data_IF_574198125434
#
_entry.id   IF_574198125434
#
_cell.length_a   1.000
_cell.length_b   1.000
_cell.length_c   1.000
_cell.angle_alpha   90.00
_cell.angle_beta   90.00
_cell.angle_gamma   90.00
#
_symmetry.space_group_name_H-M   'P 1'
#
loop_
_entity.id
_entity.type
_entity.pdbx_description
1 polymer ?
#
# COMPACT_ATOMS: atom_id res chain seq x y z
N UNK A 1 -10.49 20.65 3.85
CA UNK A 1 -10.50 21.02 2.27
C UNK A 1 -9.33 19.78 2.13
N UNK A 2 -9.93 19.28 0.71
CA UNK A 2 -8.74 18.17 0.10
C UNK A 2 -8.13 18.14 -0.84
N UNK A 3 -7.00 18.79 -0.90
CA UNK A 3 -6.57 19.44 -2.66
C UNK A 3 -6.03 17.92 -3.46
N UNK A 4 -7.14 16.55 -2.88
CA UNK A 4 -6.94 15.86 -3.74
C UNK A 4 -8.49 15.26 -4.88
N UNK A 5 -8.97 16.39 -5.16
CA UNK A 5 -10.60 16.23 -5.36
C UNK A 5 -10.67 17.78 -6.45
N UNK A 6 -10.03 18.32 -6.46
CA UNK A 6 -9.99 19.58 -7.80
C UNK A 6 -8.81 19.34 -8.94
N UNK A 7 -9.01 18.38 -9.89
CA UNK A 7 -7.95 18.63 -10.75
C UNK A 7 -9.20 18.14 -11.99
N UNK A 8 -9.62 19.37 -13.03
CA UNK A 8 -10.51 19.19 -14.20
C UNK A 8 -10.46 18.21 -14.96
N UNK A 9 -11.88 17.97 -15.61
CA UNK A 9 -12.39 16.56 -16.49
C UNK A 9 -11.66 16.09 -17.31
N UNK A 10 -11.06 16.99 -17.95
CA UNK A 10 -10.07 16.51 -19.43
C UNK A 10 -9.23 16.54 -19.82
N UNK A 11 -8.16 16.56 -18.93
CA UNK A 11 -6.90 16.11 -18.74
C UNK A 11 -6.53 14.64 -18.37
N UNK A 12 -6.37 13.52 -19.21
CA UNK A 12 -5.48 12.33 -19.12
C UNK A 12 -4.06 12.64 -19.51
N UNK A 13 -3.71 13.68 -18.41
CA UNK A 13 -2.12 14.13 -18.62
C UNK A 13 -1.56 13.08 -17.84
N UNK A 14 -1.33 11.69 -18.96
CA UNK A 14 -0.63 10.66 -18.73
C UNK A 14 0.96 10.60 -19.08
N UNK A 15 1.53 11.91 -18.49
CA UNK A 15 2.72 12.28 -18.72
C UNK A 15 3.82 10.86 -18.64
N UNK A 16 4.28 11.30 -19.59
CA UNK A 16 5.97 10.52 -20.50
C UNK A 16 6.43 10.13 -19.22
N UNK A 17 6.90 9.10 -18.41
CA UNK A 17 7.66 9.13 -17.52
C UNK A 17 8.87 8.35 -18.37
N UNK A 18 9.55 9.85 -18.37
CA UNK A 18 11.03 9.56 -18.82
C UNK A 18 12.37 8.89 -17.73
N UNK A 19 12.05 8.00 -17.27
CA UNK A 19 13.00 7.36 -15.85
C UNK A 19 14.53 6.72 -16.90
N UNK A 20 15.66 7.48 -16.52
CA UNK A 20 16.51 6.93 -17.16
C UNK A 20 17.11 5.90 -16.09
N UNK A 21 16.91 4.66 -15.97
CA UNK A 21 17.56 3.94 -14.47
C UNK A 21 18.33 2.97 -15.01
N UNK A 22 19.57 2.97 -13.98
CA UNK A 22 20.62 2.54 -14.42
C UNK A 22 20.88 0.92 -13.77
N UNK A 23 22.01 0.45 -14.60
CA UNK A 23 22.43 -0.63 -14.82
C UNK A 23 22.18 -1.30 -12.97
N UNK A 24 23.03 -0.54 -12.16
CA UNK A 24 22.90 -0.78 -10.60
C UNK A 24 23.32 0.98 -9.74
N UNK A 25 21.91 1.24 -8.61
CA UNK A 25 22.31 2.00 -8.02
C UNK A 25 23.76 1.94 -7.09
N UNK A 26 24.07 3.74 -7.45
CA UNK A 26 25.36 4.02 -6.48
C UNK A 26 25.02 4.63 -5.54
N UNK A 27 23.94 5.02 -5.23
CA UNK A 27 23.97 5.95 -3.75
C UNK A 27 21.92 5.20 -3.45
N UNK A 28 21.85 4.93 -2.49
CA UNK A 28 20.68 5.29 -1.58
C UNK A 28 19.30 6.17 -2.20
N UNK A 29 19.62 7.70 -2.19
CA UNK A 29 19.15 8.19 -2.32
C UNK A 29 18.77 8.80 -3.88
N UNK A 30 19.38 8.00 -4.94
CA UNK A 30 19.53 7.58 -6.19
C UNK A 30 18.21 6.55 -6.56
N UNK A 31 18.30 5.24 -5.69
CA UNK A 31 17.45 4.74 -6.12
C UNK A 31 16.20 4.69 -5.02
N UNK A 32 16.21 6.09 -4.19
CA UNK A 32 15.11 6.35 -3.66
C UNK A 32 14.48 7.37 -4.32
N UNK A 33 14.93 8.28 -5.15
CA UNK A 33 14.65 9.24 -5.67
C UNK A 33 13.28 8.59 -7.21
N UNK A 34 14.40 7.86 -7.52
CA UNK A 34 13.38 7.08 -8.58
C UNK A 34 12.15 6.32 -8.54
N UNK A 35 12.14 5.11 -7.36
CA UNK A 35 11.01 4.36 -6.28
C UNK A 35 10.03 5.63 -6.40
N UNK A 36 10.55 6.87 -5.74
CA UNK A 36 8.95 7.83 -5.06
C UNK A 36 8.28 8.24 -6.26
N UNK A 37 9.33 8.34 -7.68
CA UNK A 37 8.64 8.57 -8.70
C UNK A 37 7.60 7.85 -9.42
N UNK A 38 8.28 6.28 -9.30
CA UNK A 38 7.53 5.55 -9.89
C UNK A 38 6.23 4.88 -9.48
N UNK A 39 6.65 5.00 -7.88
CA UNK A 39 5.08 5.37 -6.83
C UNK A 39 4.26 6.33 -6.80
N UNK A 40 4.61 7.44 -7.53
CA UNK A 40 3.69 8.45 -7.68
C UNK A 40 2.63 8.67 -8.85
N UNK A 41 3.61 7.77 -9.46
CA UNK A 41 2.87 7.54 -11.20
C UNK A 41 1.84 6.08 -11.14
N UNK A 42 2.61 5.12 -10.29
CA UNK A 42 1.46 4.44 -10.12
C UNK A 42 0.36 4.19 -9.29
N UNK A 43 0.58 4.82 -8.38
CA UNK A 43 -1.26 5.41 -7.65
C UNK A 43 -1.75 6.74 -8.99
N UNK A 44 -1.31 7.31 -9.46
CA UNK A 44 -1.64 8.27 -10.39
C UNK A 44 -2.58 6.69 -11.14
N UNK A 45 -1.79 5.98 -12.29
CA UNK A 45 -2.46 4.90 -13.03
C UNK A 45 -3.15 4.42 -12.19
N UNK A 46 -3.09 3.91 -10.99
CA UNK A 46 -4.26 3.28 -10.31
C UNK A 46 -5.46 3.98 -10.25
N UNK A 47 -5.40 5.20 -9.76
CA UNK A 47 -6.67 6.23 -9.43
C UNK A 47 -7.44 6.03 -11.00
N UNK A 48 -6.90 6.43 -11.75
CA UNK A 48 -7.03 6.41 -13.32
C UNK A 48 -7.72 5.09 -13.87
N UNK A 49 -7.41 4.45 -13.55
CA UNK A 49 -7.57 2.78 -14.19
C UNK A 49 -9.04 2.75 -13.64
N UNK A 50 -9.30 3.01 -12.25
CA UNK A 50 -10.76 2.71 -11.28
C UNK A 50 -11.71 3.29 -12.13
N UNK A 51 -11.58 5.18 -12.70
CA UNK A 51 -12.22 6.24 -13.08
C UNK A 51 -12.85 5.41 -14.46
N UNK A 52 -11.66 5.48 -15.38
CA UNK A 52 -11.61 5.01 -17.19
C UNK A 52 -11.81 4.09 -17.44
N UNK A 53 -11.48 2.71 -16.50
CA UNK A 53 -11.31 1.27 -16.97
C UNK A 53 -12.49 0.95 -17.87
N UNK A 54 -13.41 1.46 -18.38
CA UNK A 54 -14.30 0.91 -19.02
C UNK A 54 -14.47 1.81 -20.51
N UNK A 55 -14.11 2.64 -20.66
CA UNK A 55 -13.76 3.13 -21.87
C UNK A 55 -13.00 2.46 -22.51
N UNK A 56 -13.21 1.83 -23.95
CA UNK A 56 -12.30 1.46 -24.68
C UNK A 56 -11.11 2.00 -25.15
N UNK A 57 -11.46 3.24 -25.73
CA UNK A 57 -10.35 3.97 -25.88
C UNK A 57 -8.83 4.40 -24.80
N UNK A 58 -9.90 4.44 -23.26
CA UNK A 58 -9.31 4.73 -22.67
C UNK A 58 -8.14 3.49 -21.72
N UNK A 59 -8.95 2.00 -22.31
CA UNK A 59 -8.65 0.81 -21.73
C UNK A 59 -7.26 0.67 -22.38
N UNK A 60 -7.16 0.77 -23.80
CA UNK A 60 -6.05 0.42 -24.21
C UNK A 60 -4.99 1.32 -23.82
N UNK A 61 -5.02 2.90 -23.94
CA UNK A 61 -4.17 3.45 -23.48
C UNK A 61 -3.29 3.38 -21.81
N UNK A 62 -4.36 2.83 -20.62
CA UNK A 62 -4.41 2.60 -19.42
C UNK A 62 -3.34 0.71 -19.45
N UNK A 63 -3.32 -0.10 -20.42
CA UNK A 63 -2.96 -1.56 -20.56
C UNK A 63 -1.39 -1.21 -21.08
N UNK A 64 -1.20 0.42 -22.17
CA UNK A 64 0.31 0.45 -22.50
C UNK A 64 0.86 1.01 -21.16
N UNK A 65 0.45 1.97 -20.63
CA UNK A 65 0.79 2.72 -19.21
C UNK A 65 1.08 1.60 -17.80
N UNK A 66 0.41 0.66 -17.75
CA UNK A 66 0.71 -0.26 -17.08
C UNK A 66 1.83 -0.95 -17.44
N UNK A 67 2.04 -1.70 -18.40
CA UNK A 67 3.00 -2.59 -19.10
C UNK A 67 4.44 -1.91 -19.03
N UNK A 68 4.08 -0.24 -19.52
CA UNK A 68 5.84 0.41 -18.89
C UNK A 68 5.71 0.65 -17.81
N UNK A 69 4.70 1.20 -16.63
CA UNK A 69 5.31 0.76 -15.38
C UNK A 69 5.68 -0.38 -14.97
N UNK A 70 5.11 -1.45 -15.08
CA UNK A 70 5.51 -2.69 -15.09
C UNK A 70 7.20 -2.78 -15.31
N UNK A 71 7.25 -2.82 -16.32
CA UNK A 71 8.65 -2.99 -16.68
C UNK A 71 9.32 -2.27 -16.32
N UNK A 72 9.25 -0.60 -15.95
CA UNK A 72 10.41 0.31 -15.28
C UNK A 72 10.61 -0.38 -13.44
N UNK A 73 9.18 -0.78 -13.13
CA UNK A 73 9.49 -1.20 -11.65
C UNK A 73 10.36 -2.34 -11.51
N UNK A 74 10.45 -3.18 -12.65
CA UNK A 74 10.84 -4.79 -12.66
C UNK A 74 12.58 -3.98 -12.31
N UNK A 75 12.75 -3.57 -13.62
CA UNK A 75 14.23 -2.88 -13.86
C UNK A 75 14.58 -2.30 -12.55
N UNK A 76 14.15 -1.34 -12.18
CA UNK A 76 14.13 -0.95 -10.83
C UNK A 76 14.97 -2.35 -10.02
N UNK A 77 13.18 -2.52 -9.62
CA UNK A 77 14.12 -4.07 -8.92
C UNK A 77 15.33 -5.01 -8.87
N UNK A 78 15.65 -5.06 -10.12
CA UNK A 78 16.82 -5.45 -11.01
C UNK A 78 17.72 -4.64 -10.00
N UNK A 79 18.19 -3.67 -10.71
CA UNK A 79 19.37 -2.45 -10.43
C UNK A 79 19.14 -2.55 -9.08
N UNK A 80 18.28 -2.33 -8.34
CA UNK A 80 18.25 -2.28 -6.84
C UNK A 80 18.74 -4.05 -5.92
N UNK A 81 18.90 -4.97 -6.37
CA UNK A 81 18.73 -6.40 -6.00
C UNK A 81 20.78 -6.31 -5.42
N UNK A 82 21.61 -5.39 -5.69
CA UNK A 82 22.25 -5.57 -5.33
C UNK A 82 22.97 -4.57 -4.07
N UNK A 83 22.59 -3.25 -3.82
CA UNK A 83 22.11 -2.66 -2.90
C UNK A 83 21.58 -3.47 -1.60
N UNK A 84 20.30 -4.10 -1.88
CA UNK A 84 19.57 -5.05 -1.34
C UNK A 84 20.35 -6.01 -0.59
N UNK A 85 21.15 -6.82 -1.39
CA UNK A 85 21.83 -8.29 -0.78
C UNK A 85 23.04 -7.48 -0.08
N UNK A 86 23.73 -6.27 -0.11
CA UNK A 86 24.84 -5.53 -0.04
C UNK A 86 24.23 -5.31 2.02
N UNK A 87 23.39 -4.98 1.89
CA UNK A 87 22.42 -3.99 2.96
C UNK A 87 22.23 -5.42 3.35
N UNK A 88 22.23 -6.87 3.42
CA UNK A 88 22.23 -7.71 4.23
C UNK A 88 22.93 -7.75 4.92
N UNK A 89 24.45 -7.85 4.73
CA UNK A 89 25.58 -8.43 5.23
C UNK A 89 25.85 -7.18 6.12
N UNK A 90 25.08 -6.01 6.34
CA UNK A 90 25.82 -4.83 7.43
C UNK A 90 24.23 -4.96 8.02
N UNK A 91 23.51 -5.51 8.86
CA UNK A 91 22.31 -5.91 9.79
C UNK A 91 21.90 -4.48 10.84
N UNK A 92 23.12 -4.24 11.58
CA UNK A 92 23.19 -3.05 12.33
C UNK A 92 23.15 -1.81 12.15
N UNK A 93 23.03 -1.15 11.06
CA UNK A 93 23.14 0.16 10.36
C UNK A 93 21.68 0.87 10.30
N UNK A 94 21.70 1.97 10.19
CA UNK A 94 20.41 3.01 10.36
C UNK A 94 19.83 3.30 8.65
N UNK A 95 21.22 2.44 7.93
CA UNK A 95 21.10 2.45 6.20
C UNK A 95 20.62 0.92 5.88
N UNK A 96 20.75 -0.05 6.70
CA UNK A 96 20.09 -1.50 6.34
C UNK A 96 18.73 -1.08 6.61
N UNK A 97 17.91 -0.15 7.47
CA UNK A 97 16.26 -0.33 7.62
C UNK A 97 15.96 0.57 6.37
N UNK A 98 16.51 1.79 6.10
CA UNK A 98 16.42 2.68 4.62
C UNK A 98 16.18 1.55 3.65
N UNK A 99 17.02 0.65 3.58
CA UNK A 99 17.15 -0.20 2.33
C UNK A 99 15.80 -1.31 2.18
N UNK A 100 15.69 -1.92 3.57
CA UNK A 100 14.77 -2.55 3.76
C UNK A 100 13.50 -1.77 3.45
N UNK A 101 12.88 -0.56 3.84
CA UNK A 101 12.18 0.09 3.91
C UNK A 101 11.52 0.49 2.76
N UNK A 102 12.58 0.82 1.67
CA UNK A 102 12.48 0.76 0.18
C UNK A 102 12.15 -0.60 -0.05
N UNK A 103 12.42 -1.21 -0.30
CA UNK A 103 12.11 -2.94 -0.66
C UNK A 103 10.47 -2.72 -0.60
N UNK A 104 10.22 -2.87 1.07
CA UNK A 104 8.62 -3.27 1.24
C UNK A 104 7.57 -1.85 0.33
N UNK A 105 8.12 -0.58 0.24
CA UNK A 105 7.56 0.46 -0.97
C UNK A 105 7.25 -0.50 -2.05
N UNK A 106 8.36 -0.67 -2.36
CA UNK A 106 8.52 -1.27 -4.31
C UNK A 106 7.47 -2.61 -4.40
N UNK A 107 7.40 -3.52 -2.82
CA UNK A 107 6.42 -4.84 -3.32
C UNK A 107 5.49 -4.23 -3.57
N UNK A 108 5.28 -3.06 -2.64
CA UNK A 108 3.62 -2.33 -2.30
C UNK A 108 3.31 -2.20 -3.70
N UNK A 109 3.77 -1.13 -4.57
CA UNK A 109 3.91 -1.03 -5.77
C UNK A 109 4.06 -1.87 -6.82
N UNK A 110 4.27 -3.21 -6.86
CA UNK A 110 3.96 -4.32 -7.79
C UNK A 110 3.03 -4.52 -7.11
N UNK A 111 2.40 -4.70 -6.63
CA UNK A 111 1.00 -5.45 -6.49
C UNK A 111 -0.17 -4.38 -6.79
N UNK A 112 0.15 -2.85 -6.69
CA UNK A 112 -0.85 -1.77 -7.33
C UNK A 112 -0.41 -2.12 -9.01
N UNK A 113 0.30 -1.96 -9.02
CA UNK A 113 0.48 -1.95 -10.59
C UNK A 113 0.24 -3.42 -11.03
N UNK A 114 0.58 -4.44 -10.60
CA UNK A 114 -0.40 -5.56 -11.12
C UNK A 114 -1.25 -5.88 -11.35
N UNK A 115 -2.21 -5.11 -10.07
CA UNK A 115 -3.64 -5.33 -9.35
C UNK A 115 -4.72 -3.76 -10.23
N UNK A 116 -3.59 -2.81 -11.16
CA UNK A 116 -4.50 -1.55 -11.31
C UNK A 116 -6.06 -1.66 -12.00
N UNK A 117 -6.14 -2.44 -12.72
CA UNK A 117 -6.90 -2.72 -13.77
C UNK A 117 -7.83 -3.64 -13.47
N UNK A 118 -7.71 -4.71 -12.64
CA UNK A 118 -8.71 -5.22 -11.81
C UNK A 118 -9.84 -4.93 -11.05
N UNK A 119 -10.63 -5.41 -11.74
CA UNK A 119 -12.61 -5.34 -11.06
C UNK A 119 -12.82 -6.06 -9.72
N UNK A 120 -11.98 -6.60 -9.39
CA UNK A 120 -12.29 -8.10 -8.52
C UNK A 120 -11.05 -7.68 -7.69
N UNK A 121 -11.62 -7.99 -6.25
CA UNK A 121 -10.98 -8.14 -5.15
C UNK A 121 -9.70 -9.70 -5.30
N UNK A 122 -10.42 -10.64 -5.62
CA UNK A 122 -9.60 -12.18 -5.74
C UNK A 122 -8.25 -12.02 -6.35
N UNK A 123 -7.98 -10.76 -7.16
CA UNK A 123 -6.73 -10.60 -7.75
C UNK A 123 -5.32 -10.31 -6.62
N UNK A 124 -6.22 -10.06 -5.64
CA UNK A 124 -5.09 -9.75 -4.33
C UNK A 124 -4.48 -11.15 -3.91
N UNK A 125 -4.96 -12.38 -3.91
CA UNK A 125 -4.79 -13.36 -3.26
C UNK A 125 -3.50 -13.79 -3.89
N UNK A 126 -3.42 -13.95 -5.48
CA UNK A 126 -1.91 -14.08 -5.85
C UNK A 126 -0.89 -13.18 -5.30
N UNK A 127 -0.58 -12.46 -4.36
CA UNK A 127 -0.24 -11.67 -3.61
C UNK A 127 0.47 -11.62 -2.42
N UNK A 128 -0.45 -12.90 -1.94
CA UNK A 128 -0.10 -13.65 -0.48
C UNK A 128 1.15 -13.31 0.74
N UNK A 129 2.14 -14.05 -0.59
CA UNK A 129 3.93 -14.23 -0.42
C UNK A 129 3.90 -12.81 0.04
N UNK A 130 3.85 -11.83 -0.99
CA UNK A 130 4.02 -10.22 -0.72
C UNK A 130 3.87 -9.70 0.56
N UNK A 131 2.65 -9.78 0.61
CA UNK A 131 2.15 -9.43 2.04
C UNK A 131 2.57 -9.82 2.92
N UNK A 132 2.91 -11.15 3.42
CA UNK A 132 3.54 -11.94 4.08
C UNK A 132 4.97 -11.16 4.32
N UNK A 133 6.12 -11.30 2.98
CA UNK A 133 7.03 -10.29 3.16
C UNK A 133 7.32 -8.97 3.87
N UNK A 134 6.18 -8.10 3.46
CA UNK A 134 5.88 -6.73 3.88
C UNK A 134 5.75 -6.58 5.06
N UNK A 135 4.87 -7.68 5.51
CA UNK A 135 4.83 -7.86 7.61
C UNK A 135 5.71 -8.07 8.19
N UNK A 136 6.40 -9.34 7.54
CA UNK A 136 8.00 -9.75 8.50
C UNK A 136 8.56 -8.63 8.28
N UNK A 137 9.26 -7.63 6.91
CA UNK A 137 9.88 -6.80 7.09
C UNK A 137 10.17 -5.48 7.85
N UNK A 138 8.37 -5.47 7.54
CA UNK A 138 7.82 -4.33 8.41
C UNK A 138 8.44 -4.55 9.98
N UNK A 139 7.65 -6.05 10.48
CA UNK A 139 7.86 -6.05 12.08
C UNK A 139 9.62 -6.21 12.16
N UNK A 140 10.10 -6.50 11.48
CA UNK A 140 11.72 -6.32 12.12
C UNK A 140 12.01 -4.78 12.21
N UNK A 141 11.88 -3.81 10.95
CA UNK A 141 11.82 -2.36 10.98
C UNK A 141 11.19 -1.59 12.02
N UNK A 142 10.12 -1.84 12.47
CA UNK A 142 9.69 -1.58 14.07
C UNK A 142 10.78 -1.66 14.88
N UNK A 143 10.90 -3.43 15.26
CA UNK A 143 11.27 -3.62 16.49
C UNK A 143 13.27 -2.88 16.34
N UNK A 144 14.05 -2.37 15.03
CA UNK A 144 14.85 -1.81 15.44
C UNK A 144 14.87 -0.33 15.99
N UNK A 145 14.08 -0.07 14.74
CA UNK A 145 13.58 1.79 15.49
C UNK A 145 13.29 1.89 16.68
N UNK A 146 12.59 1.14 17.21
CA UNK A 146 12.23 1.00 19.19
C UNK A 146 13.80 0.73 19.29
N UNK A 147 14.71 -0.03 19.19
CA UNK A 147 15.78 -0.23 19.61
C UNK A 147 16.65 0.96 19.83
N UNK A 148 17.40 1.55 18.52
CA UNK A 148 18.26 2.33 18.25
C UNK A 148 17.30 3.83 19.04
N UNK A 149 15.82 4.33 19.13
CA UNK A 149 15.30 5.02 20.00
C UNK A 149 15.55 4.70 21.78
N UNK A 150 15.97 4.01 21.91
CA UNK A 150 15.59 3.56 23.55
C UNK A 150 17.39 3.40 23.77
N UNK A 151 17.69 3.28 22.62
CA UNK A 151 19.07 3.83 23.18
C UNK A 151 19.91 5.09 23.15
N UNK A 152 19.52 6.03 21.67
CA UNK A 152 19.65 7.27 21.27
C UNK A 152 19.08 8.36 21.52
N UNK A 153 17.54 7.98 22.04
CA UNK A 153 16.43 9.05 22.07
C UNK A 153 16.01 9.78 20.33
N UNK A 154 17.00 9.36 19.19
CA UNK A 154 16.68 9.69 18.14
C UNK A 154 15.71 9.13 17.59
N UNK A 155 14.56 9.50 16.56
CA UNK A 155 13.66 9.32 15.82
C UNK A 155 14.08 8.86 14.47
N UNK A 156 14.22 7.55 14.15
CA UNK A 156 14.39 7.50 12.43
C UNK A 156 12.85 8.01 11.69
N UNK A 157 12.91 8.61 10.88
CA UNK A 157 11.82 9.46 10.03
C UNK A 157 11.37 8.02 8.71
N UNK A 158 11.19 6.91 8.97
CA UNK A 158 11.73 5.84 8.66
C UNK A 158 9.77 5.77 7.74
N UNK A 159 8.62 6.88 7.64
CA UNK A 159 7.52 6.88 7.31
C UNK A 159 7.10 6.96 6.07
N UNK A 160 7.90 6.93 4.78
CA UNK A 160 7.50 6.69 3.03
C UNK A 160 6.98 5.71 3.54
N UNK A 161 5.94 5.38 2.76
CA UNK A 161 5.22 3.91 2.07
C UNK A 161 4.91 3.29 3.01
N UNK A 162 5.78 3.26 4.27
CA UNK A 162 5.41 1.75 4.99
C UNK A 162 3.82 1.68 5.89
N UNK A 163 3.12 3.13 5.97
CA UNK A 163 2.12 2.85 6.45
C UNK A 163 0.99 2.15 5.49
N UNK A 164 1.32 2.96 4.34
CA UNK A 164 0.40 2.34 2.84
C UNK A 164 0.40 1.10 2.76
N UNK A 165 1.68 0.39 2.99
CA UNK A 165 2.25 -1.09 2.39
C UNK A 165 1.21 -1.94 3.57
N UNK A 166 1.31 -1.64 5.05
CA UNK A 166 0.73 -2.36 5.77
C UNK A 166 -0.69 -2.07 6.03
N UNK A 167 -0.95 -0.94 5.54
CA UNK A 167 -2.73 -0.67 5.26
C UNK A 167 -3.35 -1.52 4.01
N UNK A 168 -2.25 -2.00 3.34
CA UNK A 168 -2.74 -2.64 1.72
C UNK A 168 -2.91 -3.99 2.23
N UNK A 169 -1.61 -4.45 3.00
CA UNK A 169 -1.44 -6.25 3.74
C UNK A 169 -3.02 -6.22 4.51
N UNK A 170 -3.20 -5.33 5.60
CA UNK A 170 -4.05 -5.08 6.22
C UNK A 170 -5.68 -5.66 5.98
N UNK A 171 -6.16 -4.55 4.40
CA UNK A 171 -7.27 -4.90 3.96
C UNK A 171 -7.39 -5.30 2.59
N UNK A 172 -5.90 -5.70 1.92
CA UNK A 172 -5.94 -6.53 0.26
C UNK A 172 -5.99 -8.00 0.67
N UNK A 173 -5.03 -8.53 1.95
CA UNK A 173 -4.52 -9.71 1.79
C UNK A 173 -5.91 -10.25 2.41
N UNK A 174 -5.98 -11.96 1.94
CA UNK A 174 -7.50 -12.33 2.60
C UNK A 174 -6.53 -13.24 3.83
N UNK A 175 -5.39 -13.44 3.94
CA UNK A 175 -5.31 -14.57 5.12
C UNK A 175 -5.25 -13.53 6.30
N UNK A 176 -5.85 -13.80 7.32
CA UNK A 176 -6.04 -13.44 8.56
C UNK A 176 -4.97 -13.01 9.46
N UNK A 177 -4.24 -14.10 9.43
CA UNK A 177 -3.00 -13.87 10.32
C UNK A 177 -2.06 -12.88 9.73
N UNK A 178 -1.84 -12.29 8.32
CA UNK A 178 -0.96 -11.19 7.49
C UNK A 178 -2.45 -9.78 7.69
N UNK A 179 -3.20 -10.00 8.08
CA UNK A 179 -3.91 -8.69 8.05
C UNK A 179 -3.90 -8.10 9.67
N UNK A 180 -4.24 -9.18 10.54
CA UNK A 180 -4.22 -8.63 12.03
C UNK A 180 -2.28 -8.38 12.70
N UNK A 181 -1.00 -9.16 11.99
CA UNK A 181 -0.01 -8.32 11.93
C UNK A 181 0.45 -7.15 11.33
N UNK A 182 -0.65 -6.98 10.38
CA UNK A 182 -0.56 -5.61 9.54
C UNK A 182 -0.50 -4.60 10.84
N UNK A 183 -1.70 -4.43 11.15
CA UNK A 183 -2.63 -4.02 11.97
C UNK A 183 -1.54 -3.78 13.45
N UNK A 184 -1.43 -5.29 13.94
CA UNK A 184 -0.77 -5.18 15.08
C UNK A 184 0.55 -3.97 14.96
N UNK A 185 1.16 -4.00 13.71
CA UNK A 185 2.44 -3.58 13.18
C UNK A 185 2.16 -1.75 13.47
N UNK A 186 0.96 -1.18 12.88
CA UNK A 186 0.62 -0.01 12.22
C UNK A 186 0.01 0.40 14.22
N UNK A 187 -0.23 -0.46 15.24
CA UNK A 187 -0.81 0.06 16.63
C UNK A 187 0.45 0.38 17.01
N UNK A 188 1.46 -0.69 17.50
CA UNK A 188 2.86 -0.70 17.75
C UNK A 188 3.87 0.86 17.51
N UNK A 189 3.43 1.46 16.16
CA UNK A 189 4.32 2.15 15.65
C UNK A 189 3.77 3.53 15.37
N UNK A 190 3.10 4.56 16.62
CA UNK A 190 2.02 5.50 15.83
C UNK A 190 3.46 6.51 15.22
N UNK A 191 3.50 6.80 14.28
CA UNK A 191 3.53 7.34 13.27
C UNK A 191 3.05 8.38 12.31
N UNK A 192 3.82 9.35 11.59
CA UNK A 192 2.77 10.17 10.53
C UNK A 192 3.97 10.39 9.31
N UNK A 193 3.53 10.06 8.05
CA UNK A 193 3.80 10.12 6.90
C UNK A 193 2.66 11.06 6.11
N UNK A 194 2.85 12.28 5.57
CA UNK A 194 2.03 12.91 5.23
C UNK A 194 0.47 12.99 5.55
N UNK A 195 -0.37 12.88 5.00
CA UNK A 195 -1.75 12.27 5.38
C UNK A 195 -1.76 10.96 5.98
N UNK A 196 -0.64 10.49 5.99
CA UNK A 196 -0.94 9.09 6.63
C UNK A 196 -0.97 8.94 8.05
N UNK A 197 -1.41 8.58 9.07
CA UNK A 197 -1.47 8.53 10.42
C UNK A 197 -1.24 7.05 10.81
N UNK A 198 -0.27 6.21 11.11
CA UNK A 198 -0.57 4.68 11.70
C UNK A 198 -1.64 4.54 11.96
N UNK A 199 -1.80 4.70 13.57
CA UNK A 199 -2.99 4.28 14.11
C UNK A 199 -4.64 4.82 13.60
N UNK A 200 -4.42 5.75 12.76
CA UNK A 200 -5.89 5.96 12.10
C UNK A 200 -6.03 4.91 11.08
N UNK A 201 -4.96 4.23 10.61
CA UNK A 201 -4.87 3.60 9.27
C UNK A 201 -5.21 2.10 10.19
N UNK A 202 -4.81 2.04 11.23
CA UNK A 202 -5.19 0.68 12.22
C UNK A 202 -6.70 1.08 12.29
N UNK A 203 -7.05 1.81 12.71
CA UNK A 203 -8.86 2.31 13.07
C UNK A 203 -9.50 1.54 11.93
N UNK A 204 -9.36 2.35 10.63
CA UNK A 204 -9.98 2.40 9.31
C UNK A 204 -9.67 0.36 9.13
N UNK A 205 -8.60 0.24 9.27
CA UNK A 205 -8.13 -1.28 8.42
C UNK A 205 -9.09 -2.26 9.89
N UNK A 206 -8.99 -2.38 11.21
CA UNK A 206 -9.61 -2.89 12.00
C UNK A 206 -11.64 -2.97 11.76
N UNK A 207 -11.85 -1.63 11.06
CA UNK A 207 -13.23 -1.83 10.91
C UNK A 207 -13.42 -3.09 9.74
N UNK A 208 -12.49 -2.22 8.93
CA UNK A 208 -12.89 -3.35 7.35
C UNK A 208 -12.62 -4.74 7.98
N UNK A 209 -11.65 -5.08 8.51
CA UNK A 209 -11.31 -6.59 8.92
C UNK A 209 -12.34 -7.22 9.72
N UNK A 210 -13.07 -6.31 10.43
CA UNK A 210 -14.38 -6.59 11.44
C UNK A 210 -15.53 -6.69 10.55
N UNK A 211 -15.81 -6.08 9.58
CA UNK A 211 -16.94 -6.41 8.60
C UNK A 211 -16.64 -7.28 7.43
N UNK A 212 -15.71 -7.72 7.08
CA UNK A 212 -15.42 -9.35 5.92
C UNK A 212 -15.06 -10.06 6.52
N UNK A 213 -14.70 -10.33 8.47
CA UNK A 213 -14.95 -11.55 9.55
C UNK A 213 -15.94 -11.91 9.58
N UNK A 214 -17.33 -11.16 9.72
CA UNK A 214 -18.26 -10.97 10.61
C UNK A 214 -18.99 -12.47 9.99
N UNK A 215 -18.79 -12.59 8.67
CA UNK A 215 -19.23 -13.91 8.30
C UNK A 215 -18.30 -15.35 8.00
N UNK A 216 -17.07 -15.55 8.89
CA UNK A 216 -16.13 -16.10 8.76
C UNK A 216 -16.61 -17.21 9.82
N UNK A 217 -17.14 -18.45 9.51
CA UNK A 217 -17.24 -19.48 10.38
C UNK A 217 -15.69 -20.39 10.11
N UNK A 218 -15.31 -20.27 11.51
CA UNK A 218 -13.97 -21.22 11.47
C UNK A 218 -13.04 -21.47 10.57
N UNK A 219 -13.15 -20.42 8.96
CA UNK A 219 -11.99 -19.97 8.34
C UNK A 219 -10.62 -19.59 8.68
N UNK A 220 -9.87 -19.89 8.06
CA UNK A 220 -8.40 -18.96 7.96
C UNK A 220 -8.25 -17.60 7.08
N UNK A 221 -9.18 -17.33 6.88
CA UNK A 221 -9.01 -16.44 5.33
C UNK A 221 -10.15 -15.74 4.91
N UNK A 222 -10.41 -14.80 4.42
CA UNK A 222 -11.87 -13.94 4.22
C UNK A 222 -12.07 -14.72 2.89
N UNK A 223 -13.61 -15.08 2.86
CA UNK A 223 -14.43 -15.43 1.61
C UNK A 223 -14.39 -14.55 0.54
N UNK A 224 -14.29 -14.85 -0.88
CA UNK A 224 -14.46 -13.78 -1.78
C UNK A 224 -15.70 -13.05 -1.94
N UNK A 225 -16.73 -13.46 -1.07
CA UNK A 225 -17.96 -12.67 -1.23
C UNK A 225 -18.34 -11.34 -0.02
N UNK A 226 -17.21 -12.05 0.88
CA UNK A 226 -17.54 -10.82 2.28
C UNK A 226 -16.73 -10.20 2.05
N UNK A 227 -16.10 -9.71 1.13
CA UNK A 227 -14.84 -8.68 0.71
C UNK A 227 -15.06 -7.55 0.40
N UNK A 228 -14.53 -6.55 0.71
CA UNK A 228 -14.86 -4.88 0.85
C UNK A 228 -14.43 -4.30 -0.50
N UNK A 229 -15.39 -3.76 -1.23
CA UNK A 229 -14.38 -3.19 -2.80
C UNK A 229 -13.66 -2.06 -2.10
N UNK A 230 -12.51 -2.38 -1.87
CA UNK A 230 -12.14 -0.88 -1.38
C UNK A 230 -11.77 -0.04 -2.20
N UNK A 231 -11.90 0.02 -3.63
CA UNK A 231 -12.02 1.34 -4.28
C UNK A 231 -13.65 2.30 -3.81
N UNK A 232 -14.20 1.69 -3.35
CA UNK A 232 -15.74 2.75 -2.96
C UNK A 232 -15.40 3.29 -1.79
N UNK A 233 -14.42 2.75 -0.40
CA UNK A 233 -13.63 3.48 0.39
C UNK A 233 -13.58 4.78 0.52
N UNK A 234 -14.03 5.43 1.36
CA UNK A 234 -14.48 7.18 1.71
C UNK A 234 -13.90 7.53 3.19
N UNK A 235 -12.97 7.72 3.61
CA UNK A 235 -12.47 8.08 5.06
C UNK A 235 -12.32 9.83 5.09
N UNK A 236 -13.13 9.99 6.10
CA UNK A 236 -12.99 11.60 6.08
C UNK A 236 -12.84 11.50 7.57
N UNK A 237 -11.87 12.42 7.94
CA UNK A 237 -11.58 12.87 9.45
C UNK A 237 -12.19 14.13 10.00
N UNK A 238 -13.03 13.86 11.42
CA UNK A 238 -13.27 14.79 11.39
C UNK A 238 -13.05 15.04 13.09
N UNK A 239 -13.24 15.97 14.06
CA UNK A 239 -12.63 16.35 15.11
C UNK A 239 -13.28 15.08 15.85
N UNK A 240 -12.31 14.47 16.43
CA UNK A 240 -12.35 13.42 17.50
C UNK A 240 -13.17 11.74 16.79
N UNK A 241 -13.31 11.86 15.04
CA UNK A 241 -13.84 10.83 14.79
C UNK A 241 -13.11 10.75 13.31
N UNK A 242 -13.43 9.62 12.91
CA UNK A 242 -13.53 9.11 11.60
C UNK A 242 -14.61 8.26 11.10
N UNK A 243 -15.09 8.93 9.86
CA UNK A 243 -16.17 8.58 9.34
C UNK A 243 -15.42 7.69 8.18
N UNK A 244 -16.10 6.44 8.15
CA UNK A 244 -15.59 5.56 6.87
C UNK A 244 -17.08 4.56 6.41
N UNK A 245 -17.03 4.85 4.83
CA UNK A 245 -18.08 4.29 4.52
C UNK A 245 -17.29 3.73 3.05
N UNK A 246 -17.82 2.49 2.57
CA UNK A 246 -17.38 1.49 1.45
C UNK A 246 -18.64 0.53 1.23
N UNK A 247 -18.47 -0.21 -0.11
CA UNK A 247 -19.53 -1.43 -0.93
C UNK A 247 -18.67 -2.20 -0.37
N UNK A 248 -19.37 -3.26 0.05
CA UNK A 248 -19.54 -4.79 0.43
C UNK A 248 -19.75 -5.82 -0.51
N UNK A 249 -19.42 -6.74 -1.03
CA UNK A 249 -20.36 -7.93 -1.69
C UNK A 249 -20.95 -8.61 -0.49
N UNK A 250 -22.54 -9.08 -1.40
CA UNK A 250 -23.16 -9.98 -0.38
C UNK A 250 -22.86 -11.23 -0.84
N UNK A 251 -23.32 -12.40 0.12
CA UNK A 251 -23.46 -13.36 -0.45
C UNK A 251 -24.83 -14.06 -1.23
N UNK A 252 -25.04 -13.22 -1.85
CA UNK A 252 -26.41 -13.03 -2.86
C UNK A 252 -25.46 -12.39 -4.01
N UNK A 253 -24.59 -11.85 -4.25
CA UNK A 253 -23.90 -10.93 -5.01
C UNK A 253 -24.23 -9.19 -5.04
N UNK A 254 -25.16 -8.88 -4.83
CA UNK A 254 -25.64 -7.60 -3.90
C UNK A 254 -24.62 -6.47 -3.44
N UNK A 255 -24.72 -5.18 -3.48
CA UNK A 255 -23.59 -4.54 -2.88
C UNK A 255 -24.36 -3.93 -1.36
N UNK A 256 -23.77 -4.35 -0.98
CA UNK A 256 -23.94 -3.82 0.52
C UNK A 256 -23.38 -2.27 0.85
N UNK A 257 -24.06 -1.04 1.06
CA UNK A 257 -23.30 -0.31 2.04
C UNK A 257 -23.20 0.16 2.99
N UNK A 258 -21.75 0.37 3.38
CA UNK A 258 -21.56 -0.29 5.00
C UNK A 258 -20.68 1.01 5.51
N UNK A 259 -21.19 1.88 6.79
CA UNK A 259 -20.80 3.15 7.10
C UNK A 259 -20.66 2.69 8.67
N UNK A 260 -19.45 3.58 8.87
CA UNK A 260 -19.05 3.84 10.42
C UNK A 260 -18.91 5.08 10.75
N UNK A 261 -18.69 5.71 12.54
CA UNK A 261 -18.59 6.49 12.82
C UNK A 261 -17.26 6.03 13.91
N UNK A 262 -15.49 5.99 13.70
CA UNK A 262 -15.18 5.57 14.46
C UNK A 262 -14.26 6.45 15.29
N UNK A 263 -14.23 6.53 16.53
CA UNK A 263 -13.55 6.90 17.66
C UNK A 263 -12.07 7.25 17.43
N UNK A 264 -11.72 8.44 17.38
CA UNK A 264 -9.84 8.87 17.42
C UNK A 264 -10.15 9.95 18.48
N UNK A 265 -8.57 9.59 18.85
CA UNK A 265 -8.22 10.11 20.53
C UNK A 265 -8.10 12.16 19.77
#
# INVERSE_FOLDING_TARGET
MNPMLEQHPHNLDLGEILLDLPDQFVTFNEAFTTVTQLAVSILRHSKISVRFGDDLGSRELLTRQKQRLQRLLDQWGGAYQTMFLGAYQNTLGREHLGVLQLRICAWKCEIVIATSMSNTELVFDDFTAQFQMITHFSRYVLQKDQQIRDSDGSRLQYGMGLIMALFYAATRCRKFLVRREAIAILREWPCTNGIWHSLQAAKVAEWIVRIEEESGGGLEFVPADCRVKLQSLRVTLMKGTIVVECMQSSAGGALEHRRASLTWP
#
